data_IF_101663744998
#
_entry.id   IF_101663744998
#
_cell.length_a   1.000
_cell.length_b   1.000
_cell.length_c   1.000
_cell.angle_alpha   90.00
_cell.angle_beta   90.00
_cell.angle_gamma   90.00
#
_symmetry.space_group_name_H-M   'P 1'
#
loop_
_entity.id
_entity.type
_entity.pdbx_description
1 polymer ?
#
# COMPACT_ATOMS: atom_id res chain seq x y z
N UNK A 1 15.77 2.85 -5.20
CA UNK A 1 15.78 1.81 -4.82
C UNK A 1 14.46 1.14 -5.26
N UNK A 2 14.36 -0.50 -5.81
CA UNK A 2 13.03 -0.82 -6.01
C UNK A 2 11.88 -1.23 -5.21
N UNK A 3 10.73 -0.63 -5.32
CA UNK A 3 9.33 -0.78 -4.70
C UNK A 3 9.34 -2.13 -4.39
N UNK A 4 8.72 -2.88 -3.53
CA UNK A 4 8.02 -4.08 -2.96
C UNK A 4 7.21 -4.02 -3.58
N UNK A 5 6.40 -5.17 -4.57
CA UNK A 5 4.75 -5.32 -4.51
C UNK A 5 4.41 -5.53 -3.20
N UNK A 6 3.16 -5.25 -3.02
CA UNK A 6 2.36 -4.96 -1.61
C UNK A 6 2.65 -6.24 -0.94
N UNK A 7 2.03 -7.56 -1.51
CA UNK A 7 2.32 -8.82 -0.41
C UNK A 7 3.02 -9.05 -0.27
N UNK A 8 4.71 -8.12 -0.57
CA UNK A 8 5.77 -8.38 0.31
C UNK A 8 6.38 -7.03 1.19
N UNK A 9 5.21 -6.19 1.37
CA UNK A 9 5.46 -5.43 2.58
C UNK A 9 5.56 -6.32 3.82
N UNK A 10 6.34 -6.22 4.33
CA UNK A 10 6.77 -6.38 6.11
C UNK A 10 6.17 -5.38 7.25
N UNK A 11 5.84 -5.69 8.31
CA UNK A 11 5.39 -4.74 9.29
C UNK A 11 6.88 -3.89 9.44
N UNK A 12 8.01 -4.70 9.27
CA UNK A 12 9.53 -3.54 9.50
C UNK A 12 9.96 -2.93 8.41
N UNK A 13 9.02 -3.13 7.30
CA UNK A 13 8.98 -2.25 6.33
C UNK A 13 8.39 -0.87 6.59
N UNK A 14 7.62 -1.04 7.32
CA UNK A 14 6.83 -0.29 7.50
C UNK A 14 7.54 0.70 8.92
N UNK A 15 7.77 0.27 10.23
CA UNK A 15 8.67 0.88 11.07
C UNK A 15 9.62 1.62 10.28
N UNK A 16 10.19 0.99 9.38
CA UNK A 16 11.58 1.78 8.68
C UNK A 16 11.08 2.80 8.72
N UNK A 17 9.87 3.89 7.77
CA UNK A 17 9.79 4.92 7.50
C UNK A 17 9.16 5.44 8.65
N UNK A 18 9.32 5.48 9.83
CA UNK A 18 9.28 6.06 11.19
C UNK A 18 7.33 6.16 11.82
N UNK A 19 7.06 4.85 11.35
CA UNK A 19 5.69 5.08 12.37
C UNK A 19 6.09 3.61 13.04
N UNK A 20 5.44 3.95 14.07
CA UNK A 20 5.23 3.27 15.14
C UNK A 20 5.10 2.21 15.46
N UNK A 21 5.46 1.17 16.21
CA UNK A 21 5.53 -0.50 15.80
C UNK A 21 3.81 -1.07 16.05
N UNK A 22 2.97 -0.15 16.90
CA UNK A 22 1.51 -0.55 16.71
C UNK A 22 0.98 -0.08 15.92
N UNK A 23 1.02 0.62 15.34
CA UNK A 23 0.56 1.66 14.25
C UNK A 23 1.39 0.46 12.91
N UNK A 24 1.94 0.44 12.92
CA UNK A 24 3.02 -0.31 11.59
C UNK A 24 2.04 -1.73 11.66
N UNK A 25 2.27 -2.09 12.82
CA UNK A 25 1.44 -3.49 12.79
C UNK A 25 -0.31 -3.41 12.59
N UNK A 26 -1.07 -2.45 12.89
CA UNK A 26 -2.63 -2.35 12.19
C UNK A 26 -2.32 -1.96 11.17
N UNK A 27 -1.53 -1.12 10.52
CA UNK A 27 -1.84 -0.77 8.74
C UNK A 27 -1.70 -2.16 8.03
N UNK A 28 -0.24 -3.02 8.66
CA UNK A 28 0.14 -4.06 7.46
C UNK A 28 -1.59 -5.23 8.10
N UNK A 29 -1.78 -5.24 8.98
CA UNK A 29 -3.04 -6.21 9.01
C UNK A 29 -4.28 -5.80 7.98
N UNK A 30 -4.37 -4.74 8.22
CA UNK A 30 -5.33 -3.69 6.64
C UNK A 30 -4.86 -4.03 5.34
N UNK A 31 -3.42 -4.38 5.32
CA UNK A 31 -3.21 -4.11 3.96
C UNK A 31 -3.04 -5.71 3.22
N UNK A 32 -2.81 -6.37 4.43
CA UNK A 32 -3.14 -7.92 4.22
C UNK A 32 -4.30 -8.50 4.10
N UNK A 33 -5.06 -8.13 4.61
CA UNK A 33 -6.86 -8.20 4.53
C UNK A 33 -7.09 -7.67 3.32
N UNK A 34 -7.05 -6.17 3.07
CA UNK A 34 -6.81 -5.80 1.40
C UNK A 34 -6.48 -6.65 0.23
N UNK A 35 -5.02 -7.30 -0.07
CA UNK A 35 -4.53 -8.13 -0.53
C UNK A 35 -5.15 -9.53 -0.59
N UNK A 36 -5.79 -10.24 0.67
CA UNK A 36 -6.44 -11.37 0.53
C UNK A 36 -7.96 -11.38 0.11
N UNK A 37 -8.22 -10.00 -0.03
CA UNK A 37 -9.62 -10.29 -0.66
C UNK A 37 -9.52 -9.86 -2.18
N UNK A 38 -8.62 -9.03 -2.53
CA UNK A 38 -9.24 -8.50 -3.77
C UNK A 38 -7.81 -8.71 -4.61
N UNK A 39 -6.42 -9.29 -4.53
CA UNK A 39 -5.45 -9.82 -4.83
C UNK A 39 -4.75 -8.47 -4.77
N UNK A 40 -2.49 -8.17 -5.05
CA UNK A 40 -2.24 -7.15 -4.77
C UNK A 40 -1.82 -6.17 -5.34
N UNK A 41 -2.37 -5.97 -6.70
CA UNK A 41 -2.32 -5.50 -7.56
C UNK A 41 -3.82 -5.24 -8.72
N UNK A 42 -4.76 -4.72 -7.71
CA UNK A 42 -5.55 -4.65 -8.52
C UNK A 42 -6.66 -2.93 -8.56
N UNK A 43 -7.70 -2.91 -9.40
CA UNK A 43 -8.18 -1.31 -9.25
C UNK A 43 -8.72 -1.02 -7.75
N UNK A 44 -9.75 -2.22 -6.98
CA UNK A 44 -10.00 -2.73 -5.88
C UNK A 44 -9.35 -2.68 -4.61
N UNK A 45 -8.12 -3.25 -4.88
CA UNK A 45 -6.99 -2.99 -3.68
C UNK A 45 -6.60 -1.27 -3.71
N UNK A 46 -6.10 -0.73 -5.00
CA UNK A 46 -5.96 0.76 -4.51
C UNK A 46 -7.14 1.25 -4.36
N UNK A 47 -8.22 1.25 -4.56
CA UNK A 47 -9.66 2.03 -4.21
C UNK A 47 -9.61 1.68 -1.98
N UNK A 48 -9.25 0.31 -1.94
CA UNK A 48 -9.51 0.14 -0.52
C UNK A 48 -8.30 0.86 0.26
N UNK A 49 -7.10 0.57 -0.41
CA UNK A 49 -6.06 1.74 0.04
C UNK A 49 -6.22 2.97 0.52
N UNK A 50 -6.53 3.48 -0.84
CA UNK A 50 -7.14 4.99 -0.62
C UNK A 50 -8.29 5.35 0.61
N UNK A 51 -8.89 4.77 0.67
CA UNK A 51 -10.01 4.91 1.23
C UNK A 51 -10.04 4.04 2.94
N UNK A 52 -9.08 3.17 3.12
CA UNK A 52 -9.18 2.54 4.94
C UNK A 52 -8.01 2.41 5.26
N UNK A 53 -6.68 3.28 4.56
CA UNK A 53 -5.37 2.84 4.48
C UNK A 53 -4.33 3.45 4.87
N UNK A 54 -4.34 4.54 3.48
CA UNK A 54 -3.99 6.31 3.84
C UNK A 54 -4.74 7.16 4.47
N UNK A 55 -3.64 8.31 5.42
CA UNK A 55 -4.72 9.25 5.86
C UNK A 55 -3.38 10.36 5.80
N UNK A 56 -3.68 11.68 5.58
CA UNK A 56 -2.89 12.35 5.54
C UNK A 56 -1.33 12.91 7.03
N UNK A 57 -1.95 12.35 7.93
CA UNK A 57 -1.18 12.14 8.80
C UNK A 57 -0.03 10.94 9.02
N UNK A 58 -0.13 9.99 7.93
CA UNK A 58 1.05 9.14 8.02
C UNK A 58 2.42 9.77 7.21
N UNK A 59 3.24 9.32 6.87
CA UNK A 59 4.45 9.77 6.12
C UNK A 59 3.70 9.48 4.78
N UNK A 60 4.90 10.65 3.79
CA UNK A 60 4.61 10.56 2.47
C UNK A 60 5.25 9.29 1.85
N UNK A 61 6.61 9.16 2.36
CA UNK A 61 7.22 7.79 2.13
C UNK A 61 6.44 6.52 2.31
N UNK A 62 5.33 6.32 3.30
CA UNK A 62 4.21 5.27 3.18
C UNK A 62 3.45 5.37 2.26
N UNK A 63 3.36 6.46 2.11
CA UNK A 63 2.37 6.56 0.56
C UNK A 63 2.92 6.36 -0.66
N UNK A 64 4.06 6.61 -1.09
CA UNK A 64 4.94 6.23 -1.67
C UNK A 64 5.12 4.82 -2.04
N UNK A 65 5.44 4.18 -1.27
CA UNK A 65 5.33 2.37 -0.73
C UNK A 65 4.18 1.55 -1.03
N UNK A 66 2.95 2.60 -0.81
CA UNK A 66 1.52 1.72 -1.23
C UNK A 66 1.45 1.98 -2.63
N UNK A 67 1.63 3.17 -3.26
CA UNK A 67 1.59 3.42 -4.52
C UNK A 67 2.29 2.77 -5.77
N UNK A 68 3.36 2.60 -5.23
CA UNK A 68 4.42 1.70 -6.02
C UNK A 68 4.57 0.26 -6.11
N UNK A 69 4.17 0.33 -4.49
CA UNK A 69 4.10 -1.48 -4.82
C UNK A 69 2.73 -2.40 -5.59
N UNK A 70 1.69 -1.16 -5.21
CA UNK A 70 0.20 -1.64 -5.53
C UNK A 70 0.29 -1.71 -7.60
N UNK A 71 1.54 -0.51 -7.58
CA UNK A 71 1.43 -1.11 -9.23
C UNK A 71 3.23 -1.55 -10.36
N UNK A 72 3.33 -2.12 -9.01
CA UNK A 72 4.93 -2.73 -9.17
C UNK A 72 5.37 -3.88 -10.43
N UNK A 73 3.74 -4.82 -10.50
CA UNK A 73 3.95 -5.70 -11.60
C UNK A 73 3.33 -5.45 -12.94
N UNK A 74 3.13 -3.75 -13.13
CA UNK A 74 2.49 -3.43 -14.42
C UNK A 74 4.42 -2.52 -15.20
N UNK A 75 4.17 -2.63 -16.43
CA UNK A 75 5.25 -2.26 -17.61
C UNK A 75 5.42 -0.90 -17.46
N UNK A 76 5.79 -0.21 -18.20
CA UNK A 76 5.82 0.96 -18.32
C UNK A 76 4.71 2.33 -18.48
N UNK A 77 4.00 1.49 -19.19
CA UNK A 77 2.57 2.43 -19.11
C UNK A 77 1.28 1.44 -17.55
N UNK A 78 1.82 1.77 -16.53
CA UNK A 78 0.36 1.59 -15.72
C UNK A 78 -0.90 1.62 -15.62
N UNK A 79 -2.01 1.20 -15.67
CA UNK A 79 -3.51 1.34 -15.57
C UNK A 79 -3.54 2.78 -14.93
N UNK A 80 -4.07 3.67 -15.22
CA UNK A 80 -4.38 4.80 -14.73
C UNK A 80 -5.92 4.36 -13.47
N UNK A 81 -6.05 4.03 -12.44
CA UNK A 81 -6.82 3.55 -11.36
C UNK A 81 -7.04 5.15 -10.30
N UNK A 82 -8.19 6.00 -11.21
CA UNK A 82 -8.49 6.57 -10.18
C UNK A 82 -9.15 6.02 -8.75
N UNK A 83 -9.17 6.57 -7.89
CA UNK A 83 -9.87 6.13 -6.86
C UNK A 83 -11.10 6.98 -6.99
N UNK A 84 -12.50 6.35 -6.80
CA UNK A 84 -13.55 6.79 -6.93
C UNK A 84 -13.69 7.88 -6.19
N UNK A 85 -14.49 8.95 -6.97
CA UNK A 85 -14.69 10.77 -6.11
C UNK A 85 -16.05 10.32 -5.23
#
# INVERSE_FOLDING_TARGET
MAYKSLDRVTVSDIEALGIESEAAKRLHASLTNIIQNYGPATPDTWRNITARVLSPELPFSFHQMLYYGCYKVFGPDPPAWLPDS
#
